data_IF_364291692367
#
_entry.id   IF_364291692367
#
_cell.length_a   1.000
_cell.length_b   1.000
_cell.length_c   1.000
_cell.angle_alpha   90.00
_cell.angle_beta   90.00
_cell.angle_gamma   90.00
#
_symmetry.space_group_name_H-M   'P 1'
#
loop_
_entity.id
_entity.type
_entity.pdbx_description
1 polymer ?
#
# COMPACT_ATOMS: atom_id res chain seq x y z
N UNK A 1 6.29 -17.09 0.57
CA UNK A 1 7.18 -16.87 2.26
C UNK A 1 6.02 -17.11 2.56
N UNK A 2 6.21 -17.08 3.83
CA UNK A 2 4.41 -17.55 4.79
C UNK A 2 4.31 -17.07 6.18
N UNK A 3 3.46 -16.56 6.25
CA UNK A 3 3.03 -15.51 7.41
C UNK A 3 2.41 -16.05 8.42
N UNK A 4 2.93 -16.46 9.46
CA UNK A 4 2.31 -16.65 10.87
C UNK A 4 1.68 -15.95 11.69
N UNK A 5 1.79 -14.65 11.41
CA UNK A 5 0.85 -13.27 12.45
C UNK A 5 0.82 -12.22 11.63
N UNK A 6 -0.05 -11.40 12.16
CA UNK A 6 -0.03 -10.26 11.52
C UNK A 6 0.64 -9.11 11.85
N UNK A 7 1.45 -9.59 12.26
CA UNK A 7 2.87 -8.46 12.91
C UNK A 7 3.46 -8.62 11.35
N UNK A 8 3.67 -9.72 10.86
CA UNK A 8 4.27 -9.95 9.62
C UNK A 8 3.65 -9.80 8.11
N UNK A 9 2.57 -9.84 8.05
CA UNK A 9 1.74 -9.13 7.17
C UNK A 9 2.31 -7.09 6.83
N UNK A 10 1.98 -7.18 8.64
CA UNK A 10 2.08 -5.68 8.56
C UNK A 10 3.44 -4.70 8.53
N UNK A 11 4.37 -5.80 8.59
CA UNK A 11 6.03 -5.80 8.37
C UNK A 11 6.36 -5.61 6.83
N UNK A 12 5.44 -6.59 6.22
CA UNK A 12 5.63 -6.69 4.98
C UNK A 12 5.28 -5.79 4.14
N UNK A 13 3.90 -5.07 4.30
CA UNK A 13 2.85 -4.14 3.86
C UNK A 13 4.20 -2.77 3.69
N UNK A 14 4.41 -2.60 5.15
CA UNK A 14 5.33 -1.38 5.57
C UNK A 14 6.46 -1.61 4.77
N UNK A 15 7.62 -2.88 4.49
CA UNK A 15 8.07 -2.95 3.05
C UNK A 15 8.17 -2.84 1.84
N UNK A 16 6.65 -2.78 1.70
CA UNK A 16 6.34 -2.79 0.42
C UNK A 16 5.97 -1.79 0.07
N UNK A 17 5.59 -0.87 0.61
CA UNK A 17 5.56 0.61 0.83
C UNK A 17 6.39 1.57 0.58
N UNK A 18 7.58 0.68 1.58
CA UNK A 18 8.83 1.65 1.40
C UNK A 18 9.25 1.34 -0.50
N UNK A 19 9.56 0.32 -0.99
CA UNK A 19 9.79 0.11 -2.27
C UNK A 19 9.45 1.02 -3.27
N UNK A 20 7.92 0.86 -2.95
CA UNK A 20 7.35 1.63 -3.86
C UNK A 20 7.80 2.77 -3.88
N UNK A 21 7.76 3.56 -2.45
CA UNK A 21 8.34 4.72 -2.48
C UNK A 21 9.43 5.23 -3.09
N UNK A 22 10.55 4.35 -3.22
CA UNK A 22 11.76 4.21 -3.79
C UNK A 22 12.06 3.96 -5.22
N UNK A 23 11.28 3.40 -5.69
CA UNK A 23 10.59 2.92 -7.24
C UNK A 23 10.18 4.18 -7.45
N UNK A 24 9.45 4.96 -6.64
CA UNK A 24 9.04 6.45 -7.47
C UNK A 24 9.91 7.29 -7.97
N UNK A 25 10.71 7.51 -6.43
CA UNK A 25 11.80 8.29 -6.60
C UNK A 25 12.69 8.37 -7.57
N UNK A 26 13.06 6.82 -8.23
CA UNK A 26 13.97 6.50 -8.42
C UNK A 26 13.56 6.98 -10.10
N UNK A 27 12.34 6.84 -10.54
CA UNK A 27 11.42 6.80 -11.44
C UNK A 27 11.82 8.71 -11.64
N UNK A 28 11.37 9.29 -10.88
CA UNK A 28 11.53 10.65 -10.79
C UNK A 28 12.63 11.38 -10.86
N UNK A 29 13.70 10.74 -10.48
CA UNK A 29 15.13 11.35 -10.79
C UNK A 29 15.63 10.85 -11.90
N UNK A 30 14.90 10.11 -12.87
CA UNK A 30 14.98 9.72 -14.33
C UNK A 30 14.86 10.94 -15.27
N UNK A 31 14.91 10.76 -16.67
CA UNK A 31 14.60 11.46 -17.94
C UNK A 31 13.30 11.70 -17.94
N UNK A 32 12.26 11.81 -16.96
CA UNK A 32 10.66 12.10 -17.35
C UNK A 32 10.56 13.75 -17.56
N UNK A 33 9.48 13.50 -18.14
CA UNK A 33 8.24 14.97 -18.20
C UNK A 33 7.93 15.49 -16.49
N UNK A 34 8.37 16.76 -16.68
CA UNK A 34 8.56 17.74 -14.90
C UNK A 34 6.80 17.32 -14.53
N UNK A 35 6.01 17.23 -15.07
CA UNK A 35 4.40 16.95 -14.23
C UNK A 35 4.52 15.12 -14.22
N UNK A 36 5.30 14.47 -14.67
CA UNK A 36 5.08 13.02 -14.37
C UNK A 36 6.67 13.08 -13.40
N UNK A 37 7.20 13.80 -13.11
CA UNK A 37 8.08 14.14 -12.27
C UNK A 37 7.19 14.23 -10.99
N UNK A 38 6.53 15.13 -10.95
CA UNK A 38 5.95 16.05 -9.91
C UNK A 38 4.52 14.85 -9.27
N UNK A 39 4.04 14.54 -10.20
CA UNK A 39 3.17 13.20 -9.40
C UNK A 39 4.04 11.62 -9.31
N UNK A 40 5.29 11.63 -9.07
CA UNK A 40 5.78 10.32 -8.49
C UNK A 40 6.32 10.97 -7.46
N UNK A 41 6.60 12.02 -7.05
CA UNK A 41 7.19 12.89 -6.10
C UNK A 41 5.97 12.62 -5.24
N UNK A 42 4.82 13.23 -5.42
CA UNK A 42 3.45 13.18 -5.11
C UNK A 42 3.42 11.50 -4.22
N UNK A 43 3.28 10.80 -5.22
CA UNK A 43 3.18 9.34 -5.14
C UNK A 43 4.14 8.39 -4.08
N UNK A 44 5.80 9.11 -4.17
CA UNK A 44 6.44 8.69 -3.13
C UNK A 44 6.43 9.05 -1.66
N UNK A 45 6.06 10.24 -1.81
CA UNK A 45 5.32 10.78 -0.56
C UNK A 45 4.64 9.61 -0.10
N UNK A 46 3.53 9.83 -0.42
CA UNK A 46 2.06 9.33 0.04
C UNK A 46 2.70 7.97 0.26
N UNK A 47 3.37 6.64 -0.48
CA UNK A 47 3.97 5.74 0.02
C UNK A 47 4.21 5.80 1.53
N UNK A 48 5.88 6.95 1.94
CA UNK A 48 5.89 7.00 3.03
C UNK A 48 5.31 7.24 3.91
N UNK A 49 4.53 7.82 3.59
CA UNK A 49 3.50 8.25 4.83
C UNK A 49 2.28 6.90 5.00
N UNK A 50 2.17 5.95 3.94
CA UNK A 50 1.69 5.02 4.15
C UNK A 50 2.47 4.24 5.28
N UNK A 51 3.36 4.38 5.04
CA UNK A 51 4.76 3.26 5.60
C UNK A 51 4.51 3.56 7.37
N UNK A 52 4.54 4.95 7.38
CA UNK A 52 4.85 5.49 8.68
C UNK A 52 3.81 5.40 9.18
N UNK A 53 3.02 5.41 8.97
CA UNK A 53 1.19 5.13 9.61
C UNK A 53 1.14 3.55 9.79
N UNK A 54 1.60 2.47 9.28
CA UNK A 54 1.84 1.50 9.49
C UNK A 54 2.91 0.96 10.85
N UNK A 55 4.19 1.78 10.88
CA UNK A 55 4.94 1.34 11.54
C UNK A 55 4.42 2.21 12.97
N UNK A 56 4.12 3.18 12.68
CA UNK A 56 2.83 4.06 14.26
C UNK A 56 2.38 2.74 14.76
N UNK A 57 1.93 1.77 14.37
CA UNK A 57 0.73 0.75 14.83
C UNK A 57 1.90 -0.28 15.61
N UNK A 58 2.80 -0.26 15.56
CA UNK A 58 4.02 -0.92 16.26
C UNK A 58 4.30 -0.11 17.56
N UNK A 59 4.27 0.86 17.37
CA UNK A 59 5.19 1.93 18.50
C UNK A 59 3.85 2.39 19.10
N UNK A 60 2.66 2.29 18.71
CA UNK A 60 1.68 2.88 19.42
C UNK A 60 1.06 1.97 20.89
N UNK A 61 2.31 1.82 21.36
CA UNK A 61 2.41 0.88 22.19
C UNK A 61 0.62 0.21 23.47
N UNK A 62 -0.53 0.59 23.17
CA UNK A 62 -1.59 -0.26 23.91
C UNK A 62 -2.67 -0.76 23.32
N UNK A 63 -2.90 -0.39 22.39
CA UNK A 63 -4.15 -1.35 21.86
C UNK A 63 -3.94 -2.27 20.58
N UNK A 64 -3.04 -2.37 19.72
CA UNK A 64 -2.88 -2.73 18.50
C UNK A 64 -1.91 -4.11 18.77
N UNK A 65 -1.82 -4.53 19.82
CA UNK A 65 -0.29 -5.21 20.47
C UNK A 65 -1.14 -6.64 20.18
N UNK A 66 -2.25 -6.71 20.89
CA UNK A 66 -3.07 -7.75 20.61
C UNK A 66 -3.42 -8.40 19.56
N UNK A 67 -3.69 -8.13 18.26
CA UNK A 67 -4.01 -7.88 16.75
C UNK A 67 -2.84 -8.39 16.53
N UNK A 68 -1.77 -7.26 16.50
CA UNK A 68 -0.20 -7.86 15.63
C UNK A 68 0.20 -9.65 16.50
N UNK A 69 0.22 -9.44 17.60
CA UNK A 69 0.52 -11.20 18.32
C UNK A 69 -0.38 -11.90 17.87
N UNK A 70 -1.38 -11.65 17.15
CA UNK A 70 -2.77 -12.85 16.68
C UNK A 70 -1.78 -13.86 15.65
N UNK A 71 -2.30 -15.36 15.82
CA UNK A 71 -1.97 -15.96 14.56
C UNK A 71 -3.19 -16.27 13.77
N UNK A 72 -2.46 -16.63 12.02
CA UNK A 72 -3.26 -16.94 11.43
C UNK A 72 -3.18 -18.21 11.29
N UNK A 73 -4.79 -18.68 11.32
CA UNK A 73 -5.12 -19.93 11.37
C UNK A 73 -5.16 -20.74 10.06
N UNK A 74 -5.07 -19.64 8.85
CA UNK A 74 -4.56 -20.47 7.44
C UNK A 74 -3.27 -19.50 6.72
N UNK A 75 -2.16 -20.05 6.93
CA UNK A 75 -0.89 -19.58 6.30
C UNK A 75 -0.64 -19.55 4.78
N UNK A 76 -1.69 -20.26 4.30
CA UNK A 76 -1.60 -20.53 2.90
C UNK A 76 -2.68 -19.16 1.68
N UNK A 77 -3.40 -19.22 2.84
CA UNK A 77 -4.56 -17.78 1.75
C UNK A 77 -3.34 -16.53 1.57
N UNK A 78 -2.63 -16.33 0.47
CA UNK A 78 -1.69 -15.51 0.14
C UNK A 78 -1.44 -15.40 -1.37
N UNK A 79 -2.71 -15.67 -1.81
CA UNK A 79 -2.15 -15.91 -3.69
C UNK A 79 -1.90 -14.41 -4.25
N UNK A 80 -2.03 -13.20 -3.86
CA UNK A 80 -1.85 -12.19 -4.13
C UNK A 80 -0.45 -11.65 -4.09
N UNK A 81 0.35 -12.18 -3.04
CA UNK A 81 1.36 -11.48 -2.77
C UNK A 81 2.58 -11.39 -3.80
N UNK A 82 2.76 -12.43 -4.41
CA UNK A 82 3.35 -12.36 -5.39
C UNK A 82 3.43 -11.51 -6.89
N UNK A 83 2.16 -11.06 -6.75
CA UNK A 83 1.59 -10.21 -8.20
C UNK A 83 1.80 -9.10 -7.72
N UNK A 84 1.85 -8.78 -6.23
CA UNK A 84 2.23 -7.39 -5.77
C UNK A 84 3.71 -6.90 -5.56
N UNK A 85 4.11 -8.14 -5.18
CA UNK A 85 6.17 -8.27 -5.13
C UNK A 85 6.58 -7.62 -6.85
N UNK A 86 5.55 -8.31 -7.85
CA UNK A 86 6.76 -7.76 -9.44
C UNK A 86 5.68 -6.80 -9.85
N UNK A 87 4.65 -6.16 -9.62
CA UNK A 87 4.04 -4.95 -9.54
C UNK A 87 4.73 -3.73 -10.04
N UNK A 88 5.43 -3.02 -8.80
CA UNK A 88 6.62 -2.23 -8.79
C UNK A 88 7.37 -1.94 -10.05
N UNK A 89 7.88 -3.35 -10.70
CA UNK A 89 9.30 -3.66 -11.46
C UNK A 89 7.99 -3.70 -12.97
N UNK A 90 7.16 -4.03 -13.08
CA UNK A 90 6.55 -3.53 -14.49
C UNK A 90 5.97 -2.34 -14.48
N UNK A 91 6.29 -1.48 -13.47
CA UNK A 91 5.76 -0.22 -13.77
C UNK A 91 6.63 0.78 -14.94
N UNK A 92 5.53 0.82 -16.15
CA UNK A 92 6.22 2.67 -17.07
C UNK A 92 6.19 3.74 -16.73
N UNK A 93 7.32 3.98 -16.12
CA UNK A 93 6.87 5.60 -15.79
C UNK A 93 7.03 6.04 -16.69
N UNK A 94 6.27 6.28 -18.26
CA UNK A 94 6.49 7.52 -19.20
C UNK A 94 5.47 8.49 -19.63
N UNK A 95 4.65 8.02 -18.54
CA UNK A 95 3.35 8.93 -18.31
C UNK A 95 2.26 8.61 -17.28
N UNK A 96 2.03 9.87 -17.25
CA UNK A 96 1.44 10.01 -15.69
C UNK A 96 0.28 8.98 -15.40
N UNK A 97 -0.75 9.27 -16.54
CA UNK A 97 -2.05 8.23 -16.76
C UNK A 97 -1.29 6.51 -16.62
N UNK A 98 -0.30 6.39 -16.54
CA UNK A 98 0.22 4.76 -16.86
C UNK A 98 0.17 4.88 -15.33
N UNK A 99 1.52 5.63 -14.93
CA UNK A 99 1.90 5.62 -13.56
C UNK A 99 0.73 5.41 -12.49
N UNK A 100 -0.18 6.66 -12.80
CA UNK A 100 -1.68 6.38 -12.20
C UNK A 100 -2.46 5.27 -12.10
N UNK A 101 -3.04 4.80 -12.86
CA UNK A 101 -3.30 3.34 -13.14
C UNK A 101 -2.80 2.54 -12.89
N UNK A 102 -0.96 2.11 -12.82
CA UNK A 102 -0.53 0.89 -12.23
C UNK A 102 -0.15 1.29 -10.66
N UNK A 103 -0.37 2.49 -10.27
CA UNK A 103 -0.13 2.92 -8.71
C UNK A 103 -1.79 2.88 -8.35
N UNK A 104 -3.07 2.94 -8.98
CA UNK A 104 -4.35 2.60 -8.29
C UNK A 104 -4.61 1.39 -8.00
N UNK A 105 -4.12 0.47 -9.59
CA UNK A 105 -4.36 -0.63 -9.35
C UNK A 105 -3.56 -2.18 -8.67
N UNK A 106 -2.57 -1.33 -8.06
CA UNK A 106 -1.72 -1.12 -6.87
C UNK A 106 -2.41 -1.55 -5.55
N UNK A 107 -2.22 -0.28 -5.29
CA UNK A 107 -3.88 -0.17 -3.99
C UNK A 107 -4.77 -0.96 -3.80
N UNK A 108 -5.13 -0.92 -5.22
CA UNK A 108 -6.59 -1.70 -5.12
C UNK A 108 -6.24 -3.12 -5.03
N UNK A 109 -5.08 -3.17 -4.99
CA UNK A 109 -5.03 -5.16 -4.84
C UNK A 109 -4.92 -5.37 -3.60
N UNK A 110 -4.20 -4.27 -2.59
CA UNK A 110 -3.72 -4.18 -1.55
C UNK A 110 -5.22 -4.20 -0.20
N UNK A 111 -6.05 -3.05 -1.02
CA UNK A 111 -7.21 -2.89 -0.16
C UNK A 111 -8.08 -4.15 -0.24
N UNK A 112 -8.18 -4.89 -1.35
CA UNK A 112 -9.01 -6.25 -1.51
C UNK A 112 -8.22 -7.53 -0.52
N UNK A 113 -6.75 -7.10 -0.74
CA UNK A 113 -6.06 -8.19 0.22
C UNK A 113 -6.39 -7.84 1.56
N UNK A 114 -6.42 -6.79 2.44
CA UNK A 114 -6.54 -6.08 3.45
C UNK A 114 -8.61 -6.28 3.54
N UNK A 115 -9.44 -6.26 2.62
CA UNK A 115 -10.90 -6.51 2.92
C UNK A 115 -11.09 -7.97 3.32
N UNK A 116 -10.46 -8.95 2.49
CA UNK A 116 -10.03 -10.10 2.18
C UNK A 116 -10.19 -11.17 3.59
N UNK A 117 -9.06 -10.31 4.20
CA UNK A 117 -7.87 -10.54 5.69
C UNK A 117 -9.35 -10.31 6.81
N UNK A 118 -9.78 -8.73 6.23
CA UNK A 118 -10.62 -8.86 7.49
C UNK A 118 -12.13 -9.41 7.57
N UNK A 119 -12.49 -10.17 6.52
CA UNK A 119 -13.62 -10.85 6.43
C UNK A 119 -13.31 -12.28 6.99
N UNK A 120 -12.13 -13.05 6.93
CA UNK A 120 -11.38 -13.64 8.06
C UNK A 120 -10.82 -13.65 9.02
N UNK A 121 -10.59 -12.98 9.45
CA UNK A 121 -9.79 -12.58 10.79
C UNK A 121 -11.23 -12.98 11.87
N UNK A 122 -10.14 -13.54 12.67
CA UNK A 122 -10.85 -15.00 13.68
C UNK A 122 -10.53 -14.05 14.97
N UNK A 123 -10.57 -12.49 15.46
CA UNK A 123 -10.93 -11.25 16.18
C UNK A 123 -11.43 -10.61 16.02
N UNK A 124 -12.39 -9.37 16.96
CA UNK A 124 -13.17 -8.72 15.85
C UNK A 124 -12.09 -7.50 15.94
N UNK A 125 -10.96 -7.49 16.97
CA UNK A 125 -9.79 -6.62 17.15
C UNK A 125 -9.35 -6.79 15.58
N UNK A 126 -8.35 -7.97 14.81
CA UNK A 126 -8.72 -7.95 13.65
C UNK A 126 -8.84 -7.41 12.88
N UNK A 127 -10.59 -7.79 12.46
CA UNK A 127 -11.13 -7.13 11.88
C UNK A 127 -11.35 -5.64 11.43
N UNK A 128 -11.44 -4.93 12.71
CA UNK A 128 -11.72 -4.10 12.56
C UNK A 128 -10.36 -2.73 12.30
N UNK A 129 -8.98 -3.51 13.05
CA UNK A 129 -7.41 -3.44 12.34
C UNK A 129 -8.02 -3.07 10.62
N UNK A 130 -7.70 -4.18 9.91
CA UNK A 130 -7.63 -4.36 8.73
C UNK A 130 -9.05 -3.30 7.72
N UNK A 131 -10.20 -2.95 8.77
CA UNK A 131 -10.99 -2.52 7.46
C UNK A 131 -10.31 -1.29 7.88
N UNK A 132 -10.05 -0.59 9.23
CA UNK A 132 -10.19 0.66 9.15
C UNK A 132 -9.02 1.15 8.25
N UNK A 133 -7.64 0.36 7.57
CA UNK A 133 -6.37 -0.21 6.77
C UNK A 133 -7.09 0.39 5.75
N UNK A 134 -8.37 -0.83 5.12
CA UNK A 134 -8.72 -0.90 3.66
C UNK A 134 -10.04 0.53 3.57
N UNK A 135 -10.51 1.39 4.39
CA UNK A 135 -10.99 2.14 4.44
C UNK A 135 -10.24 3.66 4.48
N UNK A 136 -9.22 3.75 5.17
CA UNK A 136 -7.57 4.61 5.17
C UNK A 136 -7.35 4.90 3.20
N UNK A 137 -6.72 3.67 2.92
CA UNK A 137 -6.89 3.69 1.43
C UNK A 137 -7.77 4.00 0.25
N UNK A 138 -8.72 3.72 0.39
CA UNK A 138 -9.95 4.03 -0.26
C UNK A 138 -9.98 5.63 -0.51
N UNK A 139 -10.02 6.48 0.68
CA UNK A 139 -10.14 7.43 1.11
C UNK A 139 -9.14 8.23 -0.21
N UNK A 140 -7.72 8.45 0.30
CA UNK A 140 -6.45 8.51 -0.17
C UNK A 140 -6.07 8.34 -1.61
N UNK A 141 -6.84 7.23 -2.18
CA UNK A 141 -6.63 6.54 -3.76
C UNK A 141 -7.39 7.96 -4.03
N UNK A 142 -8.87 7.79 -3.72
CA UNK A 142 -9.50 8.78 -4.71
C UNK A 142 -9.27 10.35 -4.72
N UNK A 143 -8.47 10.42 -3.07
CA UNK A 143 -7.60 11.82 -3.81
C UNK A 143 -6.63 12.14 -4.81
N UNK A 144 -5.75 11.12 -4.36
CA UNK A 144 -4.45 11.09 -5.35
C UNK A 144 -5.26 10.70 -6.98
N UNK A 145 -5.32 9.97 -7.33
CA UNK A 145 -6.63 9.81 -8.65
C UNK A 145 -7.33 11.48 -9.41
N UNK A 146 -8.24 11.89 -8.05
CA UNK A 146 -8.38 13.13 -8.49
C UNK A 146 -7.38 14.45 -8.64
N UNK A 147 -6.20 14.76 -7.98
CA UNK A 147 -4.94 15.04 -7.71
C UNK A 147 -4.14 15.31 -9.32
N UNK A 148 -3.81 14.25 -9.45
CA UNK A 148 -3.47 13.88 -10.84
C UNK A 148 -3.93 14.33 -11.89
N UNK A 149 -5.32 13.47 -11.89
CA UNK A 149 -6.51 14.26 -13.18
C UNK A 149 -6.00 16.01 -13.17
N UNK A 150 -6.50 16.18 -12.20
CA UNK A 150 -6.07 17.80 -12.05
C UNK A 150 -4.66 18.15 -13.12
N UNK A 151 -3.75 17.46 -12.75
CA UNK A 151 -2.65 17.91 -12.88
C UNK A 151 -2.02 17.65 -14.70
N UNK A 152 -3.47 16.65 -15.61
CA UNK A 152 -3.13 16.36 -16.47
C UNK A 152 -3.94 17.74 -17.73
N UNK A 153 -4.86 18.01 -16.89
CA UNK A 153 -6.02 19.15 -17.53
C UNK A 153 -5.47 20.53 -17.70
N UNK A 154 -4.04 20.68 -17.01
CA UNK A 154 -3.31 22.06 -17.31
C UNK A 154 -2.17 21.86 -17.94
#
# INVERSE_FOLDING_TARGET
MRFHQVRELVHWAASYHQRLAEHYTQCASGNVNERVRIALEYLASHERTLQANLEGYFTDGSNHRAVLDTWFDDPADFPHLPILDQLPDCMDCSNVQDVLDTALSTHKTLQHLYQHRADRASIEEEREFFTALAAGHDGEVRRLARDIQRLEDY
#
